data_IF_514487685049
#
_entry.id   IF_514487685049
#
_cell.length_a   1.000
_cell.length_b   1.000
_cell.length_c   1.000
_cell.angle_alpha   90.00
_cell.angle_beta   90.00
_cell.angle_gamma   90.00
#
_symmetry.space_group_name_H-M   'P 1'
#
loop_
_entity.id
_entity.type
_entity.pdbx_description
1 polymer ?
#
# COMPACT_ATOMS: atom_id res chain seq x y z
N UNK A 1 -5.40 7.81 14.75
CA UNK A 1 -4.61 8.23 13.68
C UNK A 1 -4.21 8.02 11.89
N UNK A 2 -3.93 6.74 12.30
CA UNK A 2 -3.70 5.74 10.73
C UNK A 2 -5.00 5.95 9.64
N UNK A 3 -5.89 6.70 10.08
CA UNK A 3 -6.87 6.67 9.24
C UNK A 3 -6.79 7.43 7.54
N UNK A 4 -6.24 8.43 7.75
CA UNK A 4 -6.09 8.93 6.93
C UNK A 4 -5.22 8.37 5.73
N UNK A 5 -4.41 7.75 5.69
CA UNK A 5 -3.47 7.00 4.54
C UNK A 5 -4.45 5.84 3.80
N UNK A 6 -5.47 5.45 4.34
CA UNK A 6 -6.96 4.68 4.47
C UNK A 6 -7.80 5.17 3.35
N UNK A 7 -8.10 6.08 3.74
CA UNK A 7 -9.39 7.09 2.81
C UNK A 7 -9.07 6.58 1.55
N UNK A 8 -7.29 7.10 1.56
CA UNK A 8 -6.72 7.29 -0.38
C UNK A 8 -6.82 5.92 -0.89
N UNK A 9 -7.39 5.03 -0.56
CA UNK A 9 -7.14 3.49 -1.16
C UNK A 9 -8.47 3.56 -1.85
N UNK A 10 -8.74 3.18 -3.41
CA UNK A 10 -9.51 3.09 -3.75
C UNK A 10 -9.67 1.72 -4.32
N UNK A 11 -10.84 1.53 -5.28
CA UNK A 11 -11.41 0.55 -5.87
C UNK A 11 -9.91 0.16 -6.76
N UNK A 12 -9.93 1.08 -7.62
CA UNK A 12 -8.32 1.25 -8.39
C UNK A 12 -6.77 0.70 -8.05
N UNK A 13 -6.90 0.84 -6.85
CA UNK A 13 -5.71 0.71 -5.89
C UNK A 13 -5.79 -0.49 -5.62
N UNK A 14 -6.78 -1.99 -5.19
CA UNK A 14 -7.00 -3.00 -5.16
C UNK A 14 -7.07 -3.27 -6.34
N UNK A 15 -7.75 -3.50 -7.43
CA UNK A 15 -7.47 -3.86 -8.95
C UNK A 15 -5.66 -3.44 -8.97
N UNK A 16 -5.41 -2.80 -9.06
CA UNK A 16 -4.06 -2.86 -9.35
C UNK A 16 -3.21 -3.51 -8.35
N UNK A 17 -2.90 -3.66 -7.05
CA UNK A 17 -2.39 -4.52 -6.26
C UNK A 17 -2.58 -6.03 -6.33
N UNK A 18 -3.54 -6.35 -7.00
CA UNK A 18 -4.12 -7.68 -7.27
C UNK A 18 -3.69 -8.19 -8.45
N UNK A 19 -3.04 -7.56 -9.34
CA UNK A 19 -2.33 -7.67 -10.81
C UNK A 19 -3.14 -7.29 -11.88
N UNK A 20 -4.49 -6.65 -11.43
CA UNK A 20 -5.51 -6.63 -12.34
C UNK A 20 -5.43 -5.01 -13.28
N UNK A 21 -6.21 -4.59 -14.14
CA UNK A 21 -6.37 -3.63 -15.19
C UNK A 21 -6.73 -2.68 -14.47
N UNK A 22 -6.90 -1.33 -14.72
CA UNK A 22 -7.74 -0.08 -13.82
C UNK A 22 -8.93 -0.59 -14.43
N UNK A 23 -9.58 -1.20 -15.17
CA UNK A 23 -10.76 -1.19 -15.85
C UNK A 23 -11.63 -2.42 -14.77
N UNK A 24 -10.60 -3.23 -14.39
CA UNK A 24 -11.78 -4.04 -13.12
C UNK A 24 -12.13 -3.50 -11.90
N UNK A 25 -11.85 -2.19 -11.95
CA UNK A 25 -11.81 -1.68 -10.67
C UNK A 25 -13.58 -1.85 -9.93
N UNK A 26 -14.40 -1.74 -10.75
CA UNK A 26 -15.65 -2.49 -10.15
C UNK A 26 -16.32 -3.62 -9.68
N UNK A 27 -15.15 -4.45 -10.05
CA UNK A 27 -15.16 -6.26 -9.31
C UNK A 27 -14.73 -5.54 -7.31
N UNK A 28 -13.98 -4.49 -7.21
CA UNK A 28 -13.16 -4.36 -6.32
C UNK A 28 -14.33 -2.94 -5.31
N UNK A 29 -15.45 -2.44 -5.66
CA UNK A 29 -16.04 -1.40 -4.93
C UNK A 29 -16.42 -2.13 -3.53
N UNK A 30 -16.69 -3.25 -3.70
CA UNK A 30 -17.02 -3.95 -2.50
C UNK A 30 -16.24 -5.09 -1.74
N UNK A 31 -15.45 -5.15 -1.08
CA UNK A 31 -14.58 -6.36 -0.28
C UNK A 31 -14.50 -6.68 1.18
N UNK A 32 -15.27 -7.92 1.14
CA UNK A 32 -15.23 -8.64 2.43
C UNK A 32 -16.53 -7.42 3.27
N UNK A 33 -17.21 -6.40 2.88
CA UNK A 33 -18.23 -5.90 3.41
C UNK A 33 -17.57 -4.43 3.44
N UNK A 34 -16.81 -3.72 3.33
CA UNK A 34 -15.92 -2.21 3.06
C UNK A 34 -16.24 -1.92 1.93
N UNK A 35 -16.40 -1.01 1.64
CA UNK A 35 -16.39 -0.06 0.29
C UNK A 35 -14.94 0.50 0.27
N UNK A 36 -14.78 0.08 -0.85
CA UNK A 36 -13.53 0.84 -1.91
C UNK A 36 -13.76 1.99 -3.18
N UNK A 37 -13.71 3.34 -2.89
CA UNK A 37 -14.13 4.30 -3.63
C UNK A 37 -14.05 4.02 -5.00
N UNK A 38 -14.53 4.93 -6.02
CA UNK A 38 -13.79 5.22 -7.08
C UNK A 38 -12.21 6.16 -6.74
N UNK A 39 -11.32 6.64 -7.75
CA UNK A 39 -10.80 7.50 -7.71
C UNK A 39 -10.89 8.72 -8.12
N UNK A 40 -10.70 9.72 -7.53
CA UNK A 40 -11.33 10.72 -7.30
C UNK A 40 -9.92 12.10 -7.33
N UNK A 41 -9.94 12.78 -8.10
CA UNK A 41 -8.59 13.93 -8.24
C UNK A 41 -9.34 15.03 -8.21
N UNK A 42 -9.30 15.97 -7.34
CA UNK A 42 -9.72 17.35 -7.00
C UNK A 42 -9.27 18.40 -7.96
N UNK A 43 -10.47 18.99 -8.54
CA UNK A 43 -9.58 19.67 -9.62
C UNK A 43 -8.82 21.54 -9.63
N UNK A 44 -8.61 21.51 -8.42
CA UNK A 44 -7.82 22.39 -7.44
C UNK A 44 -6.48 22.44 -7.61
N UNK A 45 -5.81 21.30 -7.95
CA UNK A 45 -4.63 20.70 -8.04
C UNK A 45 -3.78 20.19 -6.32
N UNK A 46 -4.86 20.22 -5.57
CA UNK A 46 -4.26 19.99 -4.56
C UNK A 46 -4.50 18.76 -3.94
N UNK A 47 -4.66 17.40 -4.97
CA UNK A 47 -4.67 16.16 -5.18
C UNK A 47 -3.14 15.61 -5.53
N UNK A 48 -2.57 16.48 -6.75
CA UNK A 48 -1.12 16.43 -7.20
C UNK A 48 -0.40 16.75 -6.16
N UNK A 49 -0.42 17.65 -5.55
CA UNK A 49 0.14 18.41 -4.59
C UNK A 49 0.51 17.66 -3.51
N UNK A 50 -0.58 17.39 -3.24
CA UNK A 50 -0.34 15.75 -1.38
C UNK A 50 0.44 14.83 -2.26
N UNK A 51 0.40 14.37 -3.38
CA UNK A 51 0.54 13.37 -3.93
C UNK A 51 2.05 13.06 -4.13
N UNK A 52 2.51 14.61 -4.46
CA UNK A 52 4.27 15.14 -4.43
C UNK A 52 4.69 14.82 -3.71
N UNK A 53 3.63 15.61 -2.76
CA UNK A 53 4.35 15.46 -0.96
C UNK A 53 4.70 14.34 -0.20
N UNK A 54 3.70 13.26 -0.71
CA UNK A 54 3.80 11.86 -0.11
C UNK A 54 4.86 11.31 -0.63
N UNK A 55 5.04 11.07 -2.02
CA UNK A 55 6.20 10.23 -2.73
C UNK A 55 7.46 11.10 -2.40
N UNK A 56 7.83 12.22 -1.96
CA UNK A 56 8.92 12.81 -1.48
C UNK A 56 8.87 12.18 0.03
N UNK A 57 7.77 11.83 0.62
CA UNK A 57 8.13 11.54 2.15
C UNK A 57 8.61 9.87 1.82
N UNK A 58 8.00 9.52 0.91
CA UNK A 58 8.11 7.68 0.80
C UNK A 58 9.57 7.66 0.36
N UNK A 59 9.97 8.86 -0.32
CA UNK A 59 11.47 8.15 -1.44
C UNK A 59 12.15 8.32 -0.40
N UNK A 60 12.19 9.62 0.76
CA UNK A 60 13.40 9.75 1.93
C UNK A 60 13.31 8.26 3.09
N UNK A 61 12.06 7.46 3.05
CA UNK A 61 12.06 6.30 3.96
C UNK A 61 12.54 5.16 3.26
N UNK A 62 12.66 5.08 1.96
CA UNK A 62 13.04 4.12 1.57
C UNK A 62 14.41 3.25 1.29
N UNK A 63 15.46 4.24 1.38
CA UNK A 63 16.50 3.70 1.84
C UNK A 63 16.52 2.84 3.20
N UNK A 64 16.40 3.85 3.98
CA UNK A 64 16.09 3.17 5.13
C UNK A 64 15.42 1.52 5.35
N UNK A 65 13.99 1.44 4.77
CA UNK A 65 13.56 0.56 5.01
C UNK A 65 13.73 -0.91 4.18
N UNK A 66 14.62 -0.71 3.11
CA UNK A 66 15.35 -1.72 1.86
C UNK A 66 16.85 -2.31 2.89
N UNK A 67 17.56 -1.27 3.45
CA UNK A 67 18.49 -2.01 4.39
C UNK A 67 18.05 -2.69 5.45
N UNK A 68 17.29 -2.14 6.14
CA UNK A 68 16.35 -2.79 7.69
C UNK A 68 15.56 -4.30 7.05
N UNK A 69 15.46 -4.34 5.91
CA UNK A 69 14.43 -4.97 5.70
C UNK A 69 15.75 -6.36 4.80
N UNK A 70 16.38 -6.14 4.77
CA UNK A 70 17.66 -6.41 3.46
C UNK A 70 16.95 -6.74 2.39
N UNK A 71 16.04 -5.93 1.65
CA UNK A 71 15.29 -6.50 0.49
C UNK A 71 16.12 -6.36 -0.85
N UNK A 72 16.43 -7.87 -1.68
CA UNK A 72 17.00 -8.17 -2.83
C UNK A 72 16.72 -7.06 -4.21
N UNK A 73 16.50 -6.22 -4.10
CA UNK A 73 15.33 -5.60 -5.48
C UNK A 73 16.18 -3.40 -5.22
N UNK A 74 16.35 -3.64 -7.08
CA UNK A 74 16.60 -2.36 -6.69
C UNK A 74 16.07 -0.85 -6.26
N UNK A 75 16.21 -0.32 -5.52
CA UNK A 75 15.65 0.84 -5.29
C UNK A 75 14.40 1.65 -5.79
N UNK A 76 14.95 1.74 -7.01
CA UNK A 76 14.28 2.42 -8.43
C UNK A 76 13.06 1.37 -8.80
N UNK A 77 13.04 0.24 -8.92
CA UNK A 77 12.25 -0.53 -9.29
C UNK A 77 11.01 -0.75 -8.07
N UNK A 78 11.46 -0.41 -6.51
CA UNK A 78 10.10 0.29 -5.68
C UNK A 78 9.50 1.65 -6.48
N UNK A 79 10.52 2.28 -6.62
CA UNK A 79 9.84 3.54 -6.52
C UNK A 79 9.18 3.40 -8.01
N UNK A 80 9.03 3.14 -9.13
CA UNK A 80 8.18 2.99 -10.13
C UNK A 80 7.07 2.20 -9.85
N UNK A 81 7.48 1.56 -8.85
CA UNK A 81 6.19 0.59 -8.71
C UNK A 81 5.47 1.31 -7.39
N UNK A 82 5.83 1.97 -6.56
CA UNK A 82 5.21 3.07 -5.86
C UNK A 82 4.43 4.11 -6.55
N UNK A 83 4.94 4.44 -7.20
CA UNK A 83 4.57 5.54 -8.30
C UNK A 83 3.36 5.27 -8.70
N UNK A 84 3.01 4.23 -9.62
CA UNK A 84 2.27 3.74 -10.04
C UNK A 84 1.03 3.41 -9.23
N UNK A 85 1.26 2.63 -7.72
CA UNK A 85 0.24 2.33 -6.58
C UNK A 85 -0.30 3.46 -6.03
N UNK A 86 0.51 4.93 -6.14
CA UNK A 86 0.00 6.29 -6.12
C UNK A 86 -0.72 6.94 -6.57
N UNK A 87 -0.89 6.40 -8.23
CA UNK A 87 -1.29 7.06 -9.29
C UNK A 87 -3.00 6.39 -9.12
N UNK A 88 -3.40 5.58 -8.71
CA UNK A 88 -4.60 4.71 -8.43
C UNK A 88 -4.66 5.51 -7.16
N UNK A 89 -4.51 5.96 -6.22
CA UNK A 89 -5.39 6.79 -4.90
C UNK A 89 -5.97 7.91 -5.48
N UNK A 90 -6.25 8.31 -4.35
CA UNK A 90 -7.61 9.76 -4.07
C UNK A 90 -6.90 10.85 -3.09
N UNK A 91 -6.07 11.47 -3.22
CA UNK A 91 -5.00 12.39 -2.51
C UNK A 91 -6.77 13.75 -2.10
N UNK A 92 -7.32 13.69 -1.19
CA UNK A 92 -8.37 14.54 -0.61
C UNK A 92 -8.36 15.09 0.36
N UNK A 93 -7.41 14.27 1.31
CA UNK A 93 -7.06 14.95 2.89
C UNK A 93 -5.41 15.30 2.75
N UNK A 94 -5.39 16.37 3.92
CA UNK A 94 -3.98 16.56 4.47
C UNK A 94 -3.16 15.23 4.47
N UNK A 95 -1.81 15.25 4.34
CA UNK A 95 -0.92 14.52 5.11
C UNK A 95 -0.78 14.40 6.77
N UNK A 96 -0.78 13.19 6.55
CA UNK A 96 -0.55 13.22 8.31
C UNK A 96 1.04 13.29 9.09
N UNK A 97 1.09 14.33 9.70
CA UNK A 97 2.16 14.51 11.01
C UNK A 97 2.97 13.73 11.10
N UNK A 98 3.24 12.57 10.13
CA UNK A 98 4.21 11.41 10.79
C UNK A 98 5.73 11.22 10.78
N UNK A 99 6.36 11.08 11.61
CA UNK A 99 7.63 10.81 11.74
C UNK A 99 8.26 9.68 11.02
N UNK A 100 9.59 10.61 10.72
CA UNK A 100 10.31 8.92 9.76
C UNK A 100 10.57 7.49 9.54
N UNK A 101 10.29 7.19 11.25
CA UNK A 101 10.04 5.85 11.54
C UNK A 101 8.32 5.12 11.12
N UNK A 102 7.57 6.56 11.16
CA UNK A 102 6.20 5.88 11.39
C UNK A 102 5.78 5.73 9.52
N UNK A 103 6.76 6.94 8.61
CA UNK A 103 6.84 7.03 7.15
C UNK A 103 7.28 5.46 6.57
N UNK A 104 8.08 4.41 7.56
CA UNK A 104 8.79 3.44 7.16
C UNK A 104 7.36 2.45 7.42
N UNK A 105 6.71 2.69 8.09
CA UNK A 105 5.76 1.91 8.42
C UNK A 105 4.71 1.71 7.00
N UNK A 106 4.16 3.00 7.01
CA UNK A 106 3.52 3.14 5.72
C UNK A 106 3.87 2.49 4.65
N UNK A 107 5.29 2.74 4.20
CA UNK A 107 6.10 2.28 3.16
C UNK A 107 6.32 0.72 3.50
N UNK A 108 6.49 0.25 4.41
CA UNK A 108 5.96 -1.49 4.17
C UNK A 108 4.88 -1.84 3.83
N UNK A 109 3.87 -1.16 4.51
CA UNK A 109 2.26 -1.73 4.03
C UNK A 109 2.19 -1.71 2.75
N UNK A 110 2.82 -0.58 1.85
CA UNK A 110 2.61 -0.58 0.05
C UNK A 110 3.41 -1.81 -0.32
N UNK A 111 4.99 -1.72 0.53
CA UNK A 111 5.65 -2.67 -0.47
C UNK A 111 4.95 -4.34 -0.47
N UNK A 112 4.44 -4.39 1.28
CA UNK A 112 3.87 -5.88 1.00
C UNK A 112 2.33 -5.96 0.55
N UNK A 113 2.05 -5.07 -0.47
CA UNK A 113 0.46 -4.65 -1.17
C UNK A 113 1.52 -5.05 -2.36
N UNK A 114 2.34 -4.32 -2.55
CA UNK A 114 3.44 -4.63 -3.99
C UNK A 114 3.44 -6.35 -4.19
N UNK A 115 3.94 -6.73 -3.19
CA UNK A 115 4.79 -7.86 -3.26
C UNK A 115 3.27 -8.81 -3.61
N UNK A 116 2.51 -8.91 -3.74
CA UNK A 116 0.82 -9.26 -3.50
C UNK A 116 1.06 -10.36 -5.13
N UNK A 117 1.42 -9.09 -6.06
CA UNK A 117 1.58 -9.28 -7.55
C UNK A 117 1.91 -8.58 -8.42
N UNK A 118 2.84 -7.60 -7.74
CA UNK A 118 3.41 -6.39 -8.64
C UNK A 118 5.11 -6.97 -8.59
N UNK A 119 5.37 -7.13 -7.29
CA UNK A 119 6.58 -7.30 -7.16
C UNK A 119 6.49 -8.79 -6.41
N UNK A 120 6.65 -10.00 -7.07
CA UNK A 120 6.24 -11.07 -6.49
C UNK A 120 7.57 -11.92 -5.62
N UNK A 121 8.87 -11.40 -6.46
CA UNK A 121 10.09 -11.22 -6.13
C UNK A 121 10.00 -11.08 -4.40
N UNK A 122 9.28 -9.97 -3.52
CA UNK A 122 9.23 -9.67 -2.62
C UNK A 122 8.84 -10.49 -1.47
N UNK A 123 7.61 -11.66 -2.06
CA UNK A 123 6.76 -12.24 -0.84
C UNK A 123 7.43 -13.25 -0.15
N UNK A 124 8.16 -14.29 -0.32
CA UNK A 124 9.19 -14.78 0.64
C UNK A 124 9.95 -13.71 1.53
N UNK A 125 10.22 -12.74 1.55
CA UNK A 125 10.40 -11.55 2.40
C UNK A 125 9.25 -10.62 2.87
N UNK A 126 8.23 -10.73 2.93
CA UNK A 126 7.50 -10.06 3.65
C UNK A 126 6.63 -11.62 4.94
N UNK A 127 6.06 -12.68 3.81
CA UNK A 127 5.82 -13.87 4.67
C UNK A 127 7.02 -14.60 5.81
N UNK A 128 8.06 -14.47 5.53
CA UNK A 128 9.04 -15.34 6.21
C UNK A 128 9.98 -14.37 7.46
N UNK A 129 10.36 -13.03 6.90
CA UNK A 129 11.30 -12.21 7.94
C UNK A 129 10.43 -11.34 8.82
N UNK A 130 9.34 -12.25 10.17
CA UNK A 130 8.59 -11.61 10.84
C UNK A 130 9.51 -10.86 11.68
N UNK A 131 11.23 -11.26 12.08
CA UNK A 131 11.95 -10.69 13.11
C UNK A 131 11.99 -9.33 12.37
N UNK A 132 12.64 -8.99 10.90
CA UNK A 132 12.86 -8.00 10.63
C UNK A 132 11.71 -6.98 10.44
N UNK A 133 10.85 -7.22 10.44
CA UNK A 133 9.53 -6.37 10.24
C UNK A 133 9.17 -6.01 11.47
N UNK A 134 8.87 -6.74 12.95
CA UNK A 134 8.44 -6.59 13.74
C UNK A 134 9.73 -5.55 14.28
N UNK A 135 11.38 -5.62 13.97
CA UNK A 135 12.00 -4.29 14.46
C UNK A 135 11.64 -2.80 13.32
N UNK A 136 11.11 -2.96 12.80
CA UNK A 136 10.57 -1.29 11.95
C UNK A 136 9.73 -1.09 12.54
N UNK A 137 8.60 -2.28 12.86
CA UNK A 137 7.17 -1.56 13.96
C UNK A 137 7.83 -1.18 15.25
N UNK A 138 8.60 -1.80 15.88
CA UNK A 138 9.04 -1.34 16.97
C UNK A 138 9.80 0.27 16.95
N UNK A 139 10.50 0.20 16.11
CA UNK A 139 10.68 1.83 15.95
C UNK A 139 9.85 2.39 15.36
N UNK A 140 8.97 2.51 14.96
CA UNK A 140 7.56 3.63 15.09
C UNK A 140 6.83 3.26 16.10
N UNK A 141 6.63 2.75 17.01
CA UNK A 141 6.16 2.06 18.32
C UNK A 141 4.45 1.81 18.13
N UNK A 142 4.56 1.08 17.12
CA UNK A 142 3.63 0.50 16.48
C UNK A 142 3.29 -1.40 16.84
N UNK A 143 2.04 -1.97 17.12
CA UNK A 143 2.50 -3.15 17.80
C UNK A 143 1.47 -4.20 16.54
N UNK A 144 2.27 -4.92 16.78
CA UNK A 144 1.82 -5.93 15.31
C UNK A 144 0.44 -6.02 15.40
N UNK A 145 -0.79 -5.95 16.20
CA UNK A 145 -1.95 -5.85 15.59
C UNK A 145 -2.74 -4.91 15.25
N UNK A 146 -2.10 -3.59 15.48
CA UNK A 146 -2.30 -2.42 14.80
C UNK A 146 -1.68 -2.39 13.08
N UNK A 147 -0.42 -3.16 12.83
CA UNK A 147 0.10 -3.51 11.64
C UNK A 147 -1.06 -4.42 10.75
N UNK A 148 -1.36 -5.18 11.26
CA UNK A 148 -2.26 -6.46 10.42
C UNK A 148 -4.01 -5.80 10.63
N UNK A 149 -4.66 -5.25 11.36
CA UNK A 149 -5.49 -4.13 10.88
C UNK A 149 -5.26 -3.47 9.51
N UNK A 150 -4.12 -2.67 9.87
CA UNK A 150 -3.55 -1.51 8.82
C UNK A 150 -3.64 -2.27 7.10
N UNK A 151 -2.76 -3.81 7.30
CA UNK A 151 -2.46 -4.06 6.43
C UNK A 151 -3.88 -4.91 5.65
N UNK A 152 -4.86 -5.13 6.09
CA UNK A 152 -6.46 -5.48 5.82
C UNK A 152 -6.73 -4.54 5.12
N UNK A 153 -6.56 -3.61 5.32
CA UNK A 153 -7.12 -2.38 4.72
C UNK A 153 -6.50 -2.24 3.05
N UNK A 154 -5.43 -2.82 2.81
CA UNK A 154 -4.44 -3.07 1.32
C UNK A 154 -4.54 -3.79 0.73
N UNK A 155 -4.88 -5.16 1.54
CA UNK A 155 -4.45 -6.52 1.05
C UNK A 155 -5.96 -7.25 1.68
N UNK A 156 -6.82 -6.84 1.21
CA UNK A 156 -8.29 -7.12 2.40
C UNK A 156 -8.61 -8.65 1.77
N UNK A 157 -8.17 -8.98 0.74
CA UNK A 157 -8.40 -10.51 -0.11
C UNK A 157 -7.46 -11.50 0.14
N UNK A 158 -6.20 -11.53 1.60
CA UNK A 158 -4.73 -11.39 1.36
C UNK A 158 -4.19 -12.04 0.38
N UNK A 159 -3.28 -12.50 0.31
CA UNK A 159 -2.05 -12.83 -0.47
C UNK A 159 -2.37 -13.66 -1.97
N UNK A 160 -3.79 -14.17 -1.77
CA UNK A 160 -3.88 -15.11 -2.96
C UNK A 160 -4.82 -14.67 -4.10
N UNK A 161 -4.81 -13.88 -5.11
CA UNK A 161 -6.25 -13.28 -5.99
C UNK A 161 -6.96 -14.35 -6.09
N UNK A 162 -8.20 -14.69 -5.27
CA UNK A 162 -9.26 -15.47 -5.36
C UNK A 162 -10.61 -14.40 -5.40
N UNK A 163 -10.24 -13.96 -6.52
CA UNK A 163 -11.80 -13.65 -7.61
C UNK A 163 -11.58 -15.41 -8.24
N UNK A 164 -12.05 -16.35 -7.05
CA UNK A 164 -12.87 -17.30 -8.08
C UNK A 164 -13.84 -16.90 -8.49
N UNK A 165 -13.92 -16.57 -9.75
CA UNK A 165 -15.18 -16.46 -10.29
C UNK A 165 -15.68 -17.26 -10.45
N UNK A 166 -16.83 -17.68 -9.14
CA UNK A 166 -18.08 -18.32 -9.40
C UNK A 166 -19.07 -18.33 -10.84
N UNK A 167 -17.90 -18.67 -11.99
CA UNK A 167 -18.65 -18.78 -12.80
C UNK A 167 -18.99 -20.17 -13.04
N UNK A 168 -20.67 -20.28 -12.50
CA UNK A 168 -20.65 -22.30 -12.14
C UNK A 168 -22.33 -21.93 -11.72
N UNK A 169 -23.28 -21.90 -12.45
CA UNK A 169 -24.80 -21.94 -12.90
C UNK A 169 -25.64 -21.25 -12.02
#
# INVERSE_FOLDING_TARGET
>A
MWGAPFSWVTSSSLAYIYGQDESFHEEYLSVNGREYPQKVVLADGRSSEIKQTLAGCLARALPGLVADLRLPIPISTLEQALGRLLDTMSFVDALPSFRAKQWQVVLLLFVDALSVSRIPALTAHMTNRRALLHKVLNGAQIGVDEYEIMKDLLIPLGRVPRFSAQSGA
#
